data_IF_303433664633
#
_entry.id   IF_303433664633
#
_cell.length_a   1.000
_cell.length_b   1.000
_cell.length_c   1.000
_cell.angle_alpha   90.00
_cell.angle_beta   90.00
_cell.angle_gamma   90.00
#
_symmetry.space_group_name_H-M   'P 1'
#
loop_
_entity.id
_entity.type
_entity.pdbx_description
1 polymer ?
#
# COMPACT_ATOMS: atom_id res chain seq x y z
N UNK A 1 -35.83 21.19 24.11
CA UNK A 1 -34.82 20.07 23.21
C UNK A 1 -33.85 21.42 22.15
N UNK A 2 -32.69 21.51 23.13
CA UNK A 2 -31.60 21.83 21.63
C UNK A 2 -32.06 21.01 20.17
N UNK A 3 -31.59 22.13 19.03
CA UNK A 3 -31.89 20.87 18.30
C UNK A 3 -30.25 20.88 17.80
N UNK A 4 -30.06 19.20 17.23
CA UNK A 4 -29.36 18.64 17.14
C UNK A 4 -28.42 19.25 16.61
N UNK A 5 -26.99 20.22 16.94
CA UNK A 5 -25.70 21.14 16.44
C UNK A 5 -25.34 19.95 14.88
N UNK A 6 -24.78 20.32 14.07
CA UNK A 6 -24.21 19.90 13.29
C UNK A 6 -22.91 19.79 13.43
N UNK A 7 -22.60 18.65 13.53
CA UNK A 7 -21.45 18.14 13.98
C UNK A 7 -21.04 18.04 12.98
N UNK A 8 -19.66 18.58 12.11
CA UNK A 8 -18.36 18.19 11.48
C UNK A 8 -17.62 17.18 11.65
N UNK A 9 -17.67 15.95 11.20
CA UNK A 9 -16.36 15.62 11.71
C UNK A 9 -15.01 16.04 11.39
N UNK A 10 -14.03 16.23 12.06
CA UNK A 10 -12.80 16.31 12.24
C UNK A 10 -11.87 15.63 11.42
N UNK A 11 -11.96 15.75 10.50
CA UNK A 11 -10.65 14.36 9.16
C UNK A 11 -9.53 15.39 9.40
N UNK A 12 -8.02 14.48 9.65
CA UNK A 12 -6.60 14.71 9.38
C UNK A 12 -6.16 13.83 8.56
N UNK A 13 -5.56 14.28 7.65
CA UNK A 13 -4.70 13.14 7.07
C UNK A 13 -3.33 13.38 7.11
N UNK A 14 -2.61 12.27 7.46
CA UNK A 14 -0.93 12.56 7.77
C UNK A 14 -0.14 11.53 6.75
N UNK A 15 0.36 12.30 6.37
CA UNK A 15 1.76 11.76 4.75
C UNK A 15 2.97 11.22 5.85
N UNK A 16 3.16 9.94 5.95
CA UNK A 16 4.52 9.23 6.97
C UNK A 16 5.38 9.13 5.81
N UNK A 17 6.47 9.51 5.96
CA UNK A 17 7.82 9.46 4.96
C UNK A 17 7.52 10.65 3.63
N UNK A 18 8.65 10.22 3.17
CA UNK A 18 8.83 10.49 1.34
C UNK A 18 7.47 10.24 0.39
N UNK A 19 7.09 8.95 0.53
CA UNK A 19 5.90 9.18 -0.21
C UNK A 19 4.44 9.12 0.40
N UNK A 20 4.32 9.54 1.53
CA UNK A 20 3.12 9.87 2.50
C UNK A 20 3.32 11.74 1.98
N UNK A 21 4.60 12.31 2.03
CA UNK A 21 4.08 13.36 1.46
C UNK A 21 4.19 13.61 0.45
N UNK A 22 4.82 13.23 -0.30
CA UNK A 22 4.17 13.64 -2.29
C UNK A 22 2.79 13.53 -1.94
N UNK A 23 1.95 11.83 -2.04
CA UNK A 23 0.94 12.05 -1.66
C UNK A 23 -0.08 13.31 -1.38
N UNK A 24 0.76 13.25 0.04
CA UNK A 24 -0.41 14.90 0.73
C UNK A 24 -0.35 15.96 -0.23
N UNK A 25 0.67 16.29 -0.67
CA UNK A 25 0.99 17.66 -1.75
C UNK A 25 0.31 17.17 -2.98
N UNK A 26 0.23 16.12 -3.33
CA UNK A 26 -0.89 15.90 -4.74
C UNK A 26 -2.37 16.29 -4.16
N UNK A 27 -2.75 15.54 -2.74
CA UNK A 27 -4.19 15.69 -2.48
C UNK A 27 -4.23 17.56 -2.31
N UNK A 28 -3.50 18.11 -1.97
CA UNK A 28 -3.56 19.74 -1.53
C UNK A 28 -3.23 20.55 -3.36
N UNK A 29 -2.86 19.93 -4.49
CA UNK A 29 -2.45 20.15 -5.78
C UNK A 29 -4.20 19.78 -6.25
N UNK A 30 -4.61 19.16 -6.15
CA UNK A 30 -6.16 18.39 -6.86
C UNK A 30 -7.10 19.42 -6.00
N UNK A 31 -6.86 19.98 -4.41
CA UNK A 31 -7.69 20.44 -3.53
C UNK A 31 -8.94 19.97 -2.69
N UNK A 32 -8.38 19.21 -2.62
CA UNK A 32 -8.86 17.93 -1.33
C UNK A 32 -9.85 18.86 0.03
N UNK A 33 -10.39 19.18 0.14
CA UNK A 33 -11.22 19.62 1.26
C UNK A 33 -11.54 18.80 2.26
N UNK A 34 -11.61 19.68 3.12
CA UNK A 34 -12.43 19.63 4.64
C UNK A 34 -11.70 18.75 5.32
N UNK A 35 -10.37 18.50 4.96
CA UNK A 35 -9.24 17.75 5.60
C UNK A 35 -8.44 18.59 6.13
N UNK A 36 -7.70 18.31 7.36
CA UNK A 36 -6.09 19.45 8.07
C UNK A 36 -5.48 17.83 7.27
N UNK A 37 -3.89 18.52 6.49
CA UNK A 37 -3.13 18.23 6.02
C UNK A 37 -1.87 18.09 6.88
N UNK A 38 -1.01 16.85 7.44
CA UNK A 38 -0.24 17.04 8.27
C UNK A 38 1.06 16.01 7.99
N UNK A 39 1.94 16.43 7.52
CA UNK A 39 3.34 16.09 6.97
C UNK A 39 4.51 15.76 8.35
N UNK A 40 4.35 14.32 8.42
CA UNK A 40 5.34 13.57 9.06
C UNK A 40 6.65 13.56 8.50
N UNK A 41 7.94 13.94 8.95
CA UNK A 41 9.45 13.00 8.02
C UNK A 41 10.65 13.16 8.95
N UNK A 42 11.48 12.12 8.94
CA UNK A 42 13.23 12.72 9.48
C UNK A 42 13.75 13.20 8.79
N UNK A 43 13.29 13.17 7.46
CA UNK A 43 14.20 14.46 6.49
C UNK A 43 13.50 15.51 6.52
N UNK A 44 14.58 16.72 6.95
CA UNK A 44 13.87 18.49 6.76
C UNK A 44 13.88 19.28 5.19
N UNK A 45 14.16 18.43 4.65
CA UNK A 45 14.36 18.95 3.04
C UNK A 45 13.17 18.48 2.58
N UNK A 46 12.91 17.47 2.60
CA UNK A 46 11.34 17.19 1.98
C UNK A 46 10.19 17.48 2.64
N UNK A 47 10.50 17.85 4.07
CA UNK A 47 9.40 19.16 4.57
C UNK A 47 9.24 20.23 4.45
N UNK A 48 10.05 20.99 4.34
CA UNK A 48 10.23 22.22 4.05
C UNK A 48 9.68 22.32 2.85
N UNK A 49 9.88 21.32 1.27
CA UNK A 49 8.52 21.59 0.44
C UNK A 49 7.25 20.83 0.50
N UNK A 50 6.92 20.64 1.61
CA UNK A 50 5.60 20.33 1.78
C UNK A 50 4.96 21.52 1.47
N UNK A 51 3.32 21.30 1.31
CA UNK A 51 2.15 22.46 1.27
C UNK A 51 1.84 21.73 1.92
N UNK A 52 1.35 20.69 2.80
CA UNK A 52 0.62 20.81 4.26
C UNK A 52 0.99 21.76 5.66
N UNK A 53 -0.57 21.89 6.11
CA UNK A 53 -0.82 22.73 6.95
C UNK A 53 0.01 22.77 8.58
N UNK A 54 0.37 21.41 8.49
CA UNK A 54 1.27 21.38 9.44
C UNK A 54 2.45 20.20 9.71
N UNK A 55 3.98 20.36 9.74
CA UNK A 55 5.10 19.84 9.49
C UNK A 55 5.70 19.69 10.80
N UNK A 56 5.88 18.03 10.51
CA UNK A 56 6.66 17.61 12.00
C UNK A 56 8.16 16.94 11.66
N UNK A 57 9.01 17.55 12.11
CA UNK A 57 10.45 17.46 11.62
C UNK A 57 10.56 16.10 12.84
N UNK A 58 10.58 14.88 12.88
CA UNK A 58 11.21 13.70 13.85
C UNK A 58 12.31 13.15 13.53
N UNK A 59 13.14 12.90 14.74
CA UNK A 59 13.95 12.06 14.90
C UNK A 59 14.94 12.94 14.34
N UNK A 60 15.33 14.09 14.92
CA UNK A 60 16.27 15.43 14.17
C UNK A 60 17.50 15.31 15.18
N UNK A 61 17.81 14.75 16.14
CA UNK A 61 18.70 13.84 17.49
C UNK A 61 19.51 12.47 16.48
N UNK A 62 18.29 12.01 16.15
CA UNK A 62 18.76 10.51 15.18
C UNK A 62 19.78 10.82 14.05
N UNK A 63 18.91 11.70 13.19
CA UNK A 63 19.38 11.54 11.40
C UNK A 63 19.47 12.92 11.46
N UNK A 64 19.55 13.68 12.51
CA UNK A 64 20.13 15.39 11.97
C UNK A 64 19.63 15.75 10.70
N UNK A 65 18.10 15.51 10.35
CA UNK A 65 17.51 16.00 9.43
C UNK A 65 17.84 15.72 7.68
N UNK A 66 18.61 14.17 7.85
CA UNK A 66 19.09 13.56 6.73
C UNK A 66 18.08 12.39 6.35
N UNK A 67 17.41 11.97 7.19
CA UNK A 67 16.26 10.87 7.04
C UNK A 67 16.29 9.98 7.62
N UNK A 68 15.61 8.26 7.49
CA UNK A 68 15.91 7.60 8.31
C UNK A 68 16.89 6.39 7.83
N UNK A 69 17.40 6.30 6.27
CA UNK A 69 18.44 5.24 5.70
C UNK A 69 18.09 4.39 5.24
N UNK A 70 16.74 4.18 4.73
CA UNK A 70 16.02 3.17 4.84
C UNK A 70 16.25 1.88 5.81
N UNK A 71 16.15 2.19 6.87
CA UNK A 71 15.81 1.80 8.21
C UNK A 71 14.61 2.19 8.94
N UNK A 72 13.70 1.16 8.63
CA UNK A 72 12.49 1.01 9.79
C UNK A 72 12.73 1.17 11.08
N UNK A 73 13.37 0.57 11.86
CA UNK A 73 13.42 0.61 13.26
C UNK A 73 13.98 2.38 13.65
N UNK A 74 15.06 3.35 12.75
CA UNK A 74 15.71 4.41 12.66
C UNK A 74 13.93 5.01 12.42
N UNK A 75 13.05 5.08 11.73
CA UNK A 75 11.57 5.51 11.38
C UNK A 75 10.85 5.36 12.65
N UNK A 76 10.67 4.41 13.13
CA UNK A 76 10.59 3.98 14.34
C UNK A 76 10.43 4.81 15.71
N UNK A 77 11.95 4.44 15.94
CA UNK A 77 12.28 5.65 17.17
C UNK A 77 12.48 6.71 16.74
N UNK A 78 12.57 7.26 15.90
CA UNK A 78 11.86 8.75 15.54
C UNK A 78 10.63 9.16 16.03
N UNK A 79 9.92 8.48 15.43
CA UNK A 79 8.36 8.79 15.70
C UNK A 79 8.01 8.69 17.56
N UNK A 80 8.64 7.37 17.34
CA UNK A 80 8.01 6.90 19.12
C UNK A 80 9.04 8.28 19.99
N UNK A 81 10.14 8.59 19.58
CA UNK A 81 10.65 10.24 20.52
C UNK A 81 9.71 11.38 20.33
N UNK A 82 9.27 11.40 19.35
CA UNK A 82 8.12 12.26 18.88
C UNK A 82 7.14 12.29 19.14
N UNK A 83 6.38 11.11 20.12
CA UNK A 83 5.03 10.36 20.43
C UNK A 83 4.50 11.77 20.96
N UNK A 84 4.83 12.56 21.61
CA UNK A 84 3.69 13.77 22.63
C UNK A 84 3.42 14.77 21.89
N UNK A 85 4.82 15.29 20.88
CA UNK A 85 4.15 16.06 19.76
C UNK A 85 2.92 15.41 18.26
N UNK A 86 3.18 14.40 18.42
CA UNK A 86 2.56 13.71 17.08
C UNK A 86 1.03 13.17 18.09
N UNK A 87 0.86 13.43 19.05
CA UNK A 87 -0.41 13.24 19.98
C UNK A 87 -1.31 14.49 20.16
N UNK A 88 -0.51 15.73 20.30
CA UNK A 88 -0.58 16.95 20.08
C UNK A 88 -1.54 17.29 19.04
N UNK A 89 -0.60 17.33 17.56
CA UNK A 89 -1.38 16.99 16.29
C UNK A 89 -2.58 16.46 15.85
N UNK A 90 -2.42 15.55 16.78
CA UNK A 90 -3.89 14.23 16.03
C UNK A 90 -4.74 14.74 17.04
N UNK A 91 -5.05 15.43 18.13
CA UNK A 91 -6.32 15.67 19.19
C UNK A 91 -6.99 15.93 18.31
N UNK A 92 -7.87 15.70 18.84
CA UNK A 92 -9.32 16.36 18.35
C UNK A 92 -9.99 15.56 17.18
N UNK A 93 -9.12 14.79 16.42
CA UNK A 93 -9.84 13.90 15.48
C UNK A 93 -10.49 13.09 15.64
N UNK A 94 -11.83 13.27 14.75
CA UNK A 94 -12.76 11.81 14.40
C UNK A 94 -12.22 10.88 13.68
N UNK A 95 -11.35 11.48 12.68
CA UNK A 95 -10.97 10.38 11.83
C UNK A 95 -9.61 11.21 11.48
N UNK A 96 -8.75 9.76 10.95
CA UNK A 96 -7.21 9.64 10.71
C UNK A 96 -7.02 8.79 9.82
N UNK A 97 -6.53 9.35 8.52
CA UNK A 97 -6.32 8.89 7.57
C UNK A 97 -4.57 8.75 7.76
N UNK A 98 -3.94 7.63 7.53
CA UNK A 98 -2.35 7.79 7.73
C UNK A 98 -1.53 7.37 6.20
N UNK A 99 -1.20 8.04 5.33
CA UNK A 99 -0.94 7.27 4.02
C UNK A 99 0.45 7.45 3.88
N UNK A 100 1.45 6.42 3.53
CA UNK A 100 2.91 6.12 3.67
C UNK A 100 3.27 4.82 2.57
N UNK A 101 4.59 5.35 1.71
CA UNK A 101 4.98 4.47 1.09
C UNK A 101 5.64 3.27 2.09
N UNK A 102 5.21 2.33 1.67
CA UNK A 102 5.89 1.12 2.60
C UNK A 102 7.46 0.36 1.73
N UNK A 103 8.04 0.47 2.47
CA UNK A 103 9.28 -0.56 2.11
C UNK A 103 10.74 0.25 1.96
N UNK A 104 10.05 1.78 2.30
CA UNK A 104 11.58 2.87 3.05
C UNK A 104 11.78 2.52 4.71
N UNK A 105 12.24 3.81 5.28
CA UNK A 105 12.80 3.94 6.77
C UNK A 105 11.73 4.38 7.51
N UNK A 106 11.10 6.00 7.00
CA UNK A 106 10.33 6.20 7.93
C UNK A 106 8.73 6.08 7.37
N UNK A 107 8.06 5.58 6.50
CA UNK A 107 6.93 5.22 6.22
C UNK A 107 6.54 4.11 7.15
N UNK A 108 7.48 3.10 6.81
CA UNK A 108 7.16 2.00 7.35
C UNK A 108 7.57 1.67 8.44
N UNK A 109 8.37 2.55 9.14
CA UNK A 109 8.94 2.29 10.86
C UNK A 109 7.87 3.26 11.42
N UNK A 110 6.95 4.42 11.30
CA UNK A 110 6.94 5.57 11.64
C UNK A 110 4.66 5.53 11.46
N UNK A 111 4.84 5.06 10.74
CA UNK A 111 3.64 4.79 10.22
C UNK A 111 2.87 4.08 11.23
N UNK A 112 3.05 2.98 11.57
CA UNK A 112 2.24 2.45 12.88
C UNK A 112 2.47 2.90 14.35
N UNK A 113 3.62 4.13 14.25
CA UNK A 113 3.27 4.64 15.49
C UNK A 113 2.25 5.94 15.74
N UNK A 114 1.84 6.52 14.55
CA UNK A 114 1.19 7.39 14.60
C UNK A 114 -0.01 7.30 14.52
N UNK A 115 -0.67 6.06 13.82
CA UNK A 115 -1.43 4.90 13.55
C UNK A 115 -2.10 4.46 14.86
N UNK A 116 -0.94 4.05 16.06
CA UNK A 116 -1.81 3.55 17.20
C UNK A 116 -1.81 4.87 18.07
N UNK A 117 -1.14 5.80 17.87
CA UNK A 117 -1.55 7.11 18.90
C UNK A 117 -3.02 7.52 18.22
N UNK A 118 -3.28 7.31 16.81
CA UNK A 118 -4.32 8.38 16.55
C UNK A 118 -5.90 7.05 17.39
N UNK A 119 -5.13 5.82 16.88
CA UNK A 119 -6.33 4.74 17.28
C UNK A 119 -6.46 5.15 19.04
N UNK A 120 -5.86 5.23 19.96
CA UNK A 120 -5.47 5.74 21.06
C UNK A 120 -5.85 6.92 21.66
N UNK A 121 -6.31 7.68 20.77
CA UNK A 121 -6.82 8.62 21.04
C UNK A 121 -8.65 8.72 21.20
N UNK A 122 -8.78 7.50 20.28
CA UNK A 122 -10.07 7.36 19.88
C UNK A 122 -10.89 7.77 18.17
N UNK A 123 -9.84 8.35 17.77
CA UNK A 123 -10.02 8.42 16.69
C UNK A 123 -10.23 6.96 15.18
N UNK A 124 -11.17 7.02 14.32
CA UNK A 124 -11.00 5.99 13.01
C UNK A 124 -10.28 6.01 12.30
N UNK A 125 -9.45 5.23 12.80
CA UNK A 125 -7.82 5.60 12.07
C UNK A 125 -7.78 4.67 11.04
N UNK A 126 -7.23 4.84 9.70
CA UNK A 126 -7.47 4.47 8.08
C UNK A 126 -5.88 3.98 7.44
N UNK A 127 -4.89 3.40 8.13
CA UNK A 127 -4.23 3.40 6.86
C UNK A 127 -4.45 3.09 5.58
N UNK A 128 -3.78 3.95 3.91
CA UNK A 128 -3.87 3.87 3.19
C UNK A 128 -2.21 3.67 2.59
N UNK A 129 -1.60 2.84 2.23
CA UNK A 129 0.03 2.39 1.67
C UNK A 129 -0.41 1.89 0.70
N UNK A 130 0.94 2.01 0.34
CA UNK A 130 1.49 1.53 -0.96
C UNK A 130 2.67 0.40 -1.00
N UNK A 131 2.61 -1.22 -1.56
CA UNK A 131 3.99 -1.63 -1.39
C UNK A 131 4.71 -1.29 -2.80
N UNK A 132 5.72 -1.37 -2.78
CA UNK A 132 7.08 -0.96 -3.83
C UNK A 132 7.15 -1.57 -5.19
N UNK A 133 6.99 -0.89 -6.32
CA UNK A 133 7.35 -2.01 -7.59
C UNK A 133 8.25 -2.42 -6.99
N UNK A 134 8.37 -3.68 -7.65
CA UNK A 134 8.80 -5.09 -8.09
C UNK A 134 10.24 -4.37 -8.62
N UNK A 135 10.72 -3.47 -9.30
CA UNK A 135 12.09 -3.12 -9.54
C UNK A 135 12.87 -2.25 -8.43
N UNK A 136 12.08 -1.79 -7.72
CA UNK A 136 12.75 -1.58 -6.06
C UNK A 136 13.44 -1.72 -5.71
N UNK A 137 13.14 -3.48 -5.52
CA UNK A 137 14.38 -4.28 -5.61
C UNK A 137 13.36 -5.19 -4.01
N UNK A 138 13.88 -6.32 -4.09
CA UNK A 138 13.10 -7.59 -3.12
C UNK A 138 13.30 -7.07 -1.30
N UNK A 139 14.42 -6.22 -0.83
CA UNK A 139 14.90 -5.42 0.62
C UNK A 139 13.70 -4.60 0.74
N UNK A 140 13.07 -3.94 -0.58
CA UNK A 140 12.10 -2.73 0.08
C UNK A 140 10.93 -3.73 0.18
N UNK A 141 10.28 -4.14 -0.64
CA UNK A 141 9.68 -5.42 -0.91
C UNK A 141 9.54 -6.28 0.72
N UNK A 142 10.14 -6.98 1.10
CA UNK A 142 10.43 -7.83 2.77
C UNK A 142 10.38 -6.36 3.57
N UNK A 143 10.93 -5.63 3.62
CA UNK A 143 10.36 -4.39 4.55
C UNK A 143 8.96 -3.54 4.70
N UNK A 144 8.08 -3.54 3.14
CA UNK A 144 6.92 -3.50 3.48
C UNK A 144 6.03 -4.36 3.79
N UNK A 145 6.44 -5.40 3.64
CA UNK A 145 5.32 -6.61 4.05
C UNK A 145 5.88 -6.57 5.86
N UNK A 146 6.53 -6.12 6.58
CA UNK A 146 6.45 -6.34 7.75
C UNK A 146 6.40 -4.93 8.28
N UNK A 147 6.43 -3.83 7.49
CA UNK A 147 5.50 -3.02 8.22
C UNK A 147 4.17 -2.58 8.09
N UNK A 148 3.94 -3.28 6.29
CA UNK A 148 1.87 -3.43 6.98
C UNK A 148 1.74 -4.40 7.68
N UNK A 149 2.25 -5.64 7.75
CA UNK A 149 1.80 -6.09 8.82
C UNK A 149 1.97 -5.32 10.52
N UNK A 150 2.66 -5.09 10.60
CA UNK A 150 2.18 -3.91 12.20
C UNK A 150 1.46 -3.40 11.75
N UNK A 151 1.36 -2.23 10.87
CA UNK A 151 0.81 -1.22 10.80
C UNK A 151 -0.89 -1.30 10.60
N UNK A 152 -1.13 -3.31 10.25
CA UNK A 152 -2.68 -3.71 10.58
C UNK A 152 -2.60 -3.48 11.45
N UNK A 153 -2.19 -3.95 12.71
CA UNK A 153 -2.46 -4.27 14.16
C UNK A 153 -2.89 -2.86 14.69
N UNK A 154 -2.31 -1.84 14.02
CA UNK A 154 -2.52 -0.56 14.80
C UNK A 154 -3.95 0.32 13.97
N UNK A 155 -4.51 0.05 13.29
CA UNK A 155 -5.33 0.74 12.43
C UNK A 155 -6.92 0.03 11.97
N UNK A 156 -8.07 0.38 12.48
CA UNK A 156 -9.21 -0.40 12.37
C UNK A 156 -9.39 -1.26 10.76
N UNK A 157 -8.82 0.22 9.92
CA UNK A 157 -8.68 -0.57 8.79
C UNK A 157 -7.55 0.04 7.66
N UNK A 158 -7.34 -1.32 6.64
CA UNK A 158 -5.53 -1.20 6.16
C UNK A 158 -6.22 -1.27 4.51
N UNK A 159 -5.90 -0.36 3.87
CA UNK A 159 -6.10 -0.43 2.61
C UNK A 159 -4.72 -0.46 1.78
N UNK A 160 -4.22 -1.40 1.19
CA UNK A 160 -2.69 -1.69 0.92
C UNK A 160 -3.04 -1.59 -1.07
N UNK A 161 -2.28 -0.76 -1.15
CA UNK A 161 -1.95 -0.64 -3.03
C UNK A 161 -0.89 -1.14 -3.51
N UNK A 162 -1.01 -2.42 -4.33
CA UNK A 162 -0.07 -2.95 -5.13
C UNK A 162 0.70 -1.61 -6.39
N UNK A 163 1.77 -1.37 -5.80
CA UNK A 163 2.77 -0.30 -7.31
C UNK A 163 2.40 -1.09 -8.58
N UNK A 164 2.82 -2.69 -8.17
CA UNK A 164 3.23 -3.10 -9.79
C UNK A 164 1.85 -3.47 -10.73
N UNK A 165 0.41 -3.27 -9.48
CA UNK A 165 -0.66 -3.13 -10.45
C UNK A 165 -1.11 -1.92 -11.43
N UNK A 166 -0.61 -1.04 -11.23
CA UNK A 166 -0.23 0.36 -11.76
C UNK A 166 0.50 0.07 -13.21
N UNK A 167 1.33 -0.40 -13.11
CA UNK A 167 2.17 -0.97 -14.63
C UNK A 167 1.38 -1.50 -15.14
N UNK A 168 0.65 -2.54 -14.46
CA UNK A 168 -0.51 -3.15 -16.05
C UNK A 168 -2.10 -2.14 -16.25
N UNK A 169 -1.96 -1.15 -15.41
CA UNK A 169 -3.34 -0.20 -16.03
C UNK A 169 -2.40 1.06 -16.69
N UNK A 170 -1.12 1.18 -16.50
CA UNK A 170 -0.53 2.15 -17.70
C UNK A 170 -0.09 1.98 -18.75
N UNK A 171 0.31 2.31 -19.53
CA UNK A 171 1.08 2.28 -20.84
C UNK A 171 2.39 1.74 -21.05
N UNK A 172 2.51 1.10 -22.02
CA UNK A 172 4.34 0.32 -21.81
C UNK A 172 5.44 1.36 -21.74
N UNK A 173 5.05 2.49 -22.14
CA UNK A 173 5.96 3.95 -22.35
C UNK A 173 6.06 4.82 -21.20
N UNK A 174 5.53 4.26 -20.23
CA UNK A 174 4.89 5.45 -18.49
C UNK A 174 6.77 5.35 -18.06
N UNK A 175 6.91 6.61 -18.04
CA UNK A 175 8.24 6.86 -17.10
C UNK A 175 8.26 6.43 -15.87
N UNK A 176 9.09 6.40 -14.96
CA UNK A 176 9.23 6.11 -13.70
C UNK A 176 9.14 6.96 -12.88
N UNK A 177 8.94 8.35 -13.07
CA UNK A 177 8.36 9.61 -12.31
C UNK A 177 6.67 9.55 -12.60
N UNK A 178 6.15 9.05 -13.84
CA UNK A 178 4.69 9.27 -14.17
C UNK A 178 3.97 7.97 -13.46
N UNK A 179 4.96 6.72 -13.23
CA UNK A 179 4.80 5.38 -12.51
C UNK A 179 4.17 5.94 -10.62
N UNK A 180 5.91 6.61 -10.21
CA UNK A 180 5.42 7.14 -8.78
C UNK A 180 3.96 7.91 -8.88
N UNK A 181 4.00 9.12 -9.78
CA UNK A 181 2.75 9.98 -9.78
C UNK A 181 1.62 9.11 -9.62
N UNK A 182 1.40 8.02 -10.77
CA UNK A 182 0.02 7.19 -10.13
C UNK A 182 0.42 6.35 -9.37
N UNK A 183 0.94 5.82 -8.22
CA UNK A 183 1.17 5.81 -6.74
C UNK A 183 0.26 6.53 -6.32
N UNK A 184 0.80 7.43 -6.22
CA UNK A 184 0.21 9.40 -5.29
C UNK A 184 -1.14 9.28 -5.63
N UNK A 185 -1.45 9.02 -7.35
CA UNK A 185 -3.34 9.49 -7.42
C UNK A 185 -4.22 8.81 -6.91
N UNK A 186 -3.43 7.00 -6.49
CA UNK A 186 -3.99 6.14 -5.96
C UNK A 186 -4.36 6.32 -4.59
N UNK A 187 -3.08 6.66 -3.49
CA UNK A 187 -3.15 7.26 -2.16
C UNK A 187 -4.27 8.38 -2.13
N UNK A 188 -4.53 9.23 -3.18
CA UNK A 188 -5.39 10.14 -3.63
C UNK A 188 -6.46 9.62 -3.57
N UNK A 189 -7.19 8.86 -4.60
CA UNK A 189 -8.46 8.32 -4.37
C UNK A 189 -8.76 7.24 -3.55
N UNK A 190 -8.06 6.60 -2.57
CA UNK A 190 -8.08 5.91 -1.76
C UNK A 190 -8.99 6.91 -0.37
N UNK A 191 -8.49 8.06 0.06
CA UNK A 191 -8.57 9.13 1.10
C UNK A 191 -9.83 9.68 0.07
N UNK A 192 -9.68 10.49 -1.11
CA UNK A 192 -11.05 11.11 -1.53
C UNK A 192 -12.03 10.50 -1.47
N UNK A 193 -12.13 8.74 -1.92
CA UNK A 193 -13.44 8.66 -2.09
C UNK A 193 -13.99 8.05 -0.76
N UNK A 194 -13.31 8.49 0.34
CA UNK A 194 -14.33 8.30 1.93
C UNK A 194 -14.51 9.49 2.75
N UNK A 195 -13.51 10.15 1.91
CA UNK A 195 -13.76 11.92 2.57
C UNK A 195 -14.58 12.43 1.68
N UNK A 196 -14.87 12.33 0.59
CA UNK A 196 -15.92 12.95 0.13
C UNK A 196 -17.61 12.85 -0.08
N UNK A 197 -17.63 11.29 0.53
CA UNK A 197 -18.91 11.05 0.99
C UNK A 197 -18.98 11.70 2.37
N UNK A 198 -18.44 12.54 2.98
CA UNK A 198 -18.48 13.35 4.56
C UNK A 198 -18.38 14.53 4.59
N UNK A 199 -17.66 15.26 4.00
CA UNK A 199 -17.38 16.62 3.19
C UNK A 199 -17.97 17.60 2.37
N UNK A 200 -18.16 16.27 1.26
CA UNK A 200 -18.71 17.11 0.33
C UNK A 200 -20.35 16.69 0.58
N UNK A 201 -20.97 17.78 0.38
CA UNK A 201 -22.83 17.96 0.16
C UNK A 201 -23.05 17.05 -1.25
N UNK A 202 -23.11 15.80 -1.26
CA UNK A 202 -24.07 14.93 -2.59
C UNK A 202 -25.67 15.29 -2.81
N UNK A 203 -25.89 14.11 -3.34
CA UNK A 203 -27.55 13.98 -4.08
C UNK A 203 -27.51 13.06 -2.63
N UNK A 204 -26.82 11.92 -2.19
CA UNK A 204 -27.18 10.83 -1.32
C UNK A 204 -26.30 11.18 0.11
N UNK A 205 -26.08 11.95 0.41
CA UNK A 205 -25.37 11.99 1.81
C UNK A 205 -24.94 11.09 3.02
N UNK A 206 -23.89 10.11 3.11
CA UNK A 206 -23.66 9.23 4.48
C UNK A 206 -23.47 10.00 5.49
N UNK A 207 -23.27 9.43 6.72
CA UNK A 207 -23.16 9.79 8.02
C UNK A 207 -21.89 9.18 8.44
N UNK A 208 -21.49 9.80 9.13
CA UNK A 208 -20.12 9.49 10.14
C UNK A 208 -20.14 8.20 10.88
N UNK A 209 -21.24 7.80 11.22
CA UNK A 209 -21.90 6.49 12.07
C UNK A 209 -21.41 5.52 10.66
N UNK A 210 -22.60 5.82 9.63
CA UNK A 210 -22.82 4.80 8.65
C UNK A 210 -20.91 4.22 8.18
N UNK A 211 -20.37 4.90 7.74
CA UNK A 211 -18.89 5.03 7.46
C UNK A 211 -18.19 4.33 9.06
N UNK A 212 -18.08 4.88 9.92
CA UNK A 212 -17.66 4.15 11.20
C UNK A 212 -18.18 2.23 11.62
N UNK A 213 -19.15 2.40 10.64
CA UNK A 213 -19.93 0.75 11.22
C UNK A 213 -19.10 0.00 10.43
N UNK A 214 -18.65 -0.01 9.35
CA UNK A 214 -17.64 -0.47 8.14
C UNK A 214 -16.61 -0.60 8.19
N UNK A 215 -16.21 0.84 8.27
CA UNK A 215 -14.89 0.67 8.74
C UNK A 215 -13.90 0.34 10.01
N UNK A 216 -14.93 0.42 11.00
CA UNK A 216 -14.26 0.31 12.38
C UNK A 216 -13.85 -1.29 12.40
N UNK A 217 -12.37 -1.53 13.05
CA UNK A 217 -11.85 -3.26 13.00
C UNK A 217 -12.30 -4.02 11.71
N UNK A 218 -12.18 -3.46 10.71
CA UNK A 218 -12.60 -4.29 9.05
C UNK A 218 -11.44 -5.01 8.93
N UNK A 219 -10.13 -4.52 9.44
CA UNK A 219 -9.08 -5.66 8.76
C UNK A 219 -8.30 -4.84 7.79
N UNK A 220 -7.69 -5.39 6.86
CA UNK A 220 -7.25 -5.41 5.40
C UNK A 220 -8.76 -5.21 4.53
N UNK A 221 -8.54 -4.12 3.91
CA UNK A 221 -9.55 -3.31 3.23
C UNK A 221 -8.79 -3.32 1.64
N UNK A 222 -9.73 -3.56 0.51
CA UNK A 222 -9.33 -3.09 -1.31
C UNK A 222 -9.99 -2.50 -1.54
N UNK A 223 -9.37 -1.39 -2.61
CA UNK A 223 -9.68 -0.65 -3.29
C UNK A 223 -10.33 -0.80 -4.94
N UNK A 224 -11.23 -0.13 -5.75
CA UNK A 224 -10.85 -0.81 -6.93
C UNK A 224 -12.09 0.82 -7.28
N UNK A 225 -11.15 1.17 -8.43
CA UNK A 225 -11.86 2.83 -8.97
C UNK A 225 -11.74 2.07 -10.70
N UNK A 226 -13.40 2.65 -11.02
CA UNK A 226 -13.25 3.06 -12.80
C UNK A 226 -13.93 4.22 -12.89
N UNK A 227 -13.75 4.95 -14.22
CA UNK A 227 -14.60 6.07 -14.50
C UNK A 227 -15.04 6.09 -16.02
N UNK A 228 -16.24 5.98 -16.43
CA UNK A 228 -16.37 5.93 -17.64
C UNK A 228 -17.73 7.41 -17.95
N UNK A 229 -17.54 7.46 -19.29
CA UNK A 229 -18.33 7.85 -20.15
C UNK A 229 -19.38 7.89 -21.06
N UNK A 230 -20.43 9.03 -21.31
CA UNK A 230 -21.62 8.35 -22.34
C UNK A 230 -22.64 7.32 -21.94
N UNK A 231 -23.48 6.88 -22.64
CA UNK A 231 -24.29 6.14 -22.62
C UNK A 231 -23.87 4.87 -21.35
N UNK A 232 -24.85 4.54 -20.31
CA UNK A 232 -24.38 3.21 -19.40
C UNK A 232 -23.29 3.44 -18.55
N UNK A 233 -22.73 4.85 -18.74
CA UNK A 233 -21.64 5.37 -17.92
C UNK A 233 -21.08 5.06 -16.82
N UNK A 234 -22.70 4.52 -15.48
CA UNK A 234 -22.46 4.21 -14.32
C UNK A 234 -22.24 2.79 -14.07
N UNK A 235 -23.13 2.09 -14.79
CA UNK A 235 -22.74 0.39 -15.26
C UNK A 235 -21.42 0.25 -15.38
N UNK A 236 -20.96 0.62 -16.44
CA UNK A 236 -19.34 0.55 -17.20
C UNK A 236 -18.04 0.77 -16.14
N UNK A 237 -18.41 2.22 -15.62
CA UNK A 237 -17.98 2.61 -14.05
C UNK A 237 -17.56 2.05 -13.08
N UNK A 238 -18.94 1.14 -12.87
CA UNK A 238 -19.05 0.36 -11.62
C UNK A 238 -17.94 -1.00 -12.50
N UNK A 239 -18.54 -1.78 -13.57
CA UNK A 239 -17.76 -2.90 -13.62
C UNK A 239 -16.26 -2.78 -13.82
N UNK A 240 -15.83 -1.67 -14.05
CA UNK A 240 -14.27 -1.16 -14.04
C UNK A 240 -14.00 -1.63 -12.54
N UNK A 241 -14.59 -0.97 -11.73
CA UNK A 241 -14.10 -0.62 -10.66
C UNK A 241 -14.52 -1.96 -9.85
N UNK A 242 -15.03 -3.05 -9.76
CA UNK A 242 -15.32 -4.37 -9.36
C UNK A 242 -14.26 -4.93 -10.23
N UNK A 243 -13.64 -5.07 -11.38
CA UNK A 243 -12.42 -5.96 -12.10
C UNK A 243 -11.57 -4.98 -11.71
N UNK A 244 -10.99 -3.81 -10.96
CA UNK A 244 -9.55 -3.35 -11.01
C UNK A 244 -8.59 -4.26 -10.40
N UNK A 245 -7.62 -3.91 -11.37
CA UNK A 245 -6.06 -4.73 -10.84
C UNK A 245 -6.06 -4.36 -9.62
N UNK A 246 -6.30 -2.89 -9.10
CA UNK A 246 -6.03 -2.95 -7.88
C UNK A 246 -6.89 -3.64 -6.75
N UNK A 247 -7.58 -4.49 -7.35
CA UNK A 247 -8.17 -5.43 -6.21
C UNK A 247 -7.82 -6.93 -6.62
N UNK A 248 -6.54 -6.99 -5.34
CA UNK A 248 -5.87 -8.45 -5.54
C UNK A 248 -6.63 -9.56 -5.15
N UNK A 249 -8.03 -8.97 -4.44
CA UNK A 249 -8.73 -10.36 -4.14
C UNK A 249 -9.86 -10.12 -5.09
N UNK A 250 -10.59 -10.69 -5.62
CA UNK A 250 -11.99 -10.91 -5.30
C UNK A 250 -12.79 -9.95 -4.38
N UNK A 251 -13.87 -9.17 -4.64
CA UNK A 251 -14.98 -8.37 -3.63
C UNK A 251 -15.43 -9.44 -2.63
N UNK A 252 -15.86 -10.48 -3.45
CA UNK A 252 -16.55 -11.86 -2.77
C UNK A 252 -16.10 -12.43 -1.40
N UNK A 253 -17.06 -12.10 -0.47
CA UNK A 253 -16.70 -12.03 1.23
C UNK A 253 -16.17 -11.02 1.29
N UNK A 254 -16.39 -10.03 1.15
CA UNK A 254 -16.59 -8.36 1.89
C UNK A 254 -17.93 -8.15 2.36
N UNK A 255 -17.76 -8.57 3.73
CA UNK A 255 -18.76 -8.21 4.65
C UNK A 255 -19.08 -6.65 4.81
N UNK A 256 -18.29 -5.75 4.49
CA UNK A 256 -18.29 -4.20 3.90
C UNK A 256 -17.94 -3.49 3.42
N UNK A 257 -18.78 -2.91 2.33
CA UNK A 257 -18.22 -2.15 1.50
C UNK A 257 -19.00 -1.03 1.49
N UNK A 258 -17.82 0.07 1.06
CA UNK A 258 -18.36 1.32 0.62
C UNK A 258 -18.45 1.97 -0.62
N UNK A 259 -19.52 2.73 -1.18
CA UNK A 259 -19.68 2.58 -2.32
C UNK A 259 -19.48 4.27 -2.92
N UNK A 260 -18.03 4.99 -3.61
CA UNK A 260 -18.62 6.09 -3.90
C UNK A 260 -18.85 6.42 -5.33
N UNK A 261 -20.31 6.97 -5.81
CA UNK A 261 -20.43 7.20 -7.47
C UNK A 261 -20.06 8.97 -6.85
N UNK A 262 -19.47 9.86 -7.69
CA UNK A 262 -18.81 10.92 -8.42
C UNK A 262 -19.40 10.73 -9.80
N UNK A 263 -20.40 12.50 -9.86
CA UNK A 263 -20.65 12.58 -10.97
C UNK A 263 -20.84 14.38 -11.11
N UNK A 264 -21.33 14.77 -12.53
CA UNK A 264 -21.89 15.90 -12.76
C UNK A 264 -23.11 15.92 -12.54
N UNK A 265 -24.16 16.85 -12.41
CA UNK A 265 -25.07 17.59 -12.29
C UNK A 265 -26.43 17.04 -12.99
N UNK A 266 -26.23 15.95 -13.86
CA UNK A 266 -26.90 15.44 -14.68
C UNK A 266 -27.11 13.52 -14.39
N UNK A 267 -26.16 13.31 -12.83
CA UNK A 267 -26.61 12.10 -12.87
C UNK A 267 -27.70 11.66 -12.00
N UNK A 268 -28.40 10.52 -13.01
CA UNK A 268 -29.58 10.14 -12.61
C UNK A 268 -29.52 9.05 -11.59
N UNK A 269 -30.68 8.77 -11.04
CA UNK A 269 -31.28 8.48 -9.71
C UNK A 269 -31.02 6.53 -10.43
N UNK A 270 -31.23 6.99 -12.17
CA UNK A 270 -31.24 5.25 -12.47
C UNK A 270 -29.62 4.72 -12.33
N UNK A 271 -28.90 5.19 -12.69
CA UNK A 271 -27.42 5.48 -13.08
C UNK A 271 -27.32 5.16 -11.71
N UNK A 272 -27.34 5.61 -10.82
CA UNK A 272 -26.90 4.86 -9.45
C UNK A 272 -27.38 3.52 -8.60
N UNK A 273 -28.70 3.35 -9.08
CA UNK A 273 -29.42 2.37 -8.79
C UNK A 273 -28.64 1.16 -9.95
N UNK A 274 -28.55 1.30 -10.91
CA UNK A 274 -27.97 0.01 -11.15
C UNK A 274 -26.37 -0.06 -10.99
N UNK A 275 -25.41 0.98 -10.92
CA UNK A 275 -23.95 0.64 -10.32
C UNK A 275 -24.17 0.16 -9.03
N UNK A 276 -25.26 0.42 -8.05
CA UNK A 276 -25.18 -0.11 -6.72
C UNK A 276 -25.47 -1.47 -6.79
N UNK A 277 -26.58 -2.17 -7.85
CA UNK A 277 -27.14 -3.51 -8.07
C UNK A 277 -25.84 -4.25 -8.18
N UNK A 278 -25.17 -3.42 -9.58
CA UNK A 278 -24.11 -4.62 -9.68
C UNK A 278 -23.03 -4.81 -8.74
N UNK A 279 -22.83 -3.85 -7.85
CA UNK A 279 -21.59 -3.93 -6.48
C UNK A 279 -22.27 -4.81 -5.68
N UNK A 280 -23.44 -4.82 -4.78
CA UNK A 280 -24.09 -5.62 -4.48
C UNK A 280 -24.67 -7.18 -4.71
N UNK A 281 -24.10 -7.25 -6.08
CA UNK A 281 -24.37 -8.88 -6.87
C UNK A 281 -23.00 -9.27 -6.39
N UNK A 282 -22.14 -8.68 -6.65
CA UNK A 282 -20.47 -9.03 -6.61
C UNK A 282 -20.01 -9.14 -5.30
N UNK A 283 -21.00 -8.55 -4.28
CA UNK A 283 -20.28 -8.66 -2.80
C UNK A 283 -21.05 -9.78 -2.10
N UNK A 284 -21.25 -10.13 -1.05
CA UNK A 284 -21.26 -10.89 0.25
C UNK A 284 -22.91 -10.56 -0.06
N UNK A 285 -23.74 -11.72 0.38
CA UNK A 285 -25.15 -11.49 -0.02
C UNK A 285 -25.75 -10.61 1.76
N UNK A 286 -24.58 -11.22 2.54
CA UNK A 286 -25.13 -10.47 3.98
C UNK A 286 -24.21 -9.17 4.07
N UNK A 287 -23.36 -8.58 3.06
CA UNK A 287 -22.81 -7.53 3.59
C UNK A 287 -23.75 -6.12 3.55
N UNK A 288 -22.90 -5.43 4.39
CA UNK A 288 -23.61 -4.34 4.99
C UNK A 288 -23.08 -3.03 3.82
N UNK A 289 -23.61 -2.83 2.82
CA UNK A 289 -23.19 -2.02 1.58
C UNK A 289 -23.78 -0.47 2.02
N UNK A 290 -23.07 0.14 1.94
CA UNK A 290 -22.87 1.73 1.78
C UNK A 290 -22.85 2.42 0.93
N UNK A 291 -23.39 3.01 0.00
CA UNK A 291 -23.28 4.29 -0.85
C UNK A 291 -23.98 5.32 -1.13
N UNK A 292 -22.78 6.87 -1.38
CA UNK A 292 -22.76 7.65 -1.59
C UNK A 292 -22.84 8.15 -2.95
N UNK A 293 -23.63 9.55 -2.81
CA UNK A 293 -23.54 9.84 -4.59
C UNK A 293 -23.17 11.19 -4.50
N UNK A 294 -21.37 11.73 -5.27
CA UNK A 294 -21.11 13.03 -4.92
C UNK A 294 -21.96 13.92 -5.84
N UNK A 295 -21.83 15.25 -6.39
CA UNK A 295 -21.82 15.84 -7.40
C UNK A 295 -20.83 16.75 -7.91
N UNK A 296 -19.70 16.23 -8.43
CA UNK A 296 -18.98 17.17 -8.92
C UNK A 296 -18.79 17.46 -10.37
N UNK A 297 -19.08 19.18 -10.56
CA UNK A 297 -19.73 19.44 -12.05
C UNK A 297 -18.53 19.66 -12.69
N UNK A 298 -17.13 19.49 -12.25
CA UNK A 298 -15.93 19.45 -12.71
C UNK A 298 -15.53 18.35 -13.43
N UNK A 299 -16.38 16.84 -13.48
CA UNK A 299 -16.06 15.45 -14.26
C UNK A 299 -17.03 15.67 -15.74
N UNK A 300 -18.29 16.83 -15.83
CA UNK A 300 -18.62 16.99 -16.82
C UNK A 300 -19.36 15.90 -17.14
N UNK A 301 -19.35 15.24 -17.92
CA UNK A 301 -19.91 13.34 -18.70
C UNK A 301 -19.01 12.70 -17.65
N UNK A 302 -18.38 12.45 -16.97
CA UNK A 302 -17.73 11.48 -16.49
C UNK A 302 -18.37 11.08 -15.18
N UNK A 303 -18.27 9.77 -14.99
CA UNK A 303 -18.94 9.14 -13.68
C UNK A 303 -17.32 8.18 -13.03
N UNK A 304 -17.21 8.86 -12.00
CA UNK A 304 -16.35 7.85 -11.56
C UNK A 304 -17.44 7.06 -10.16
N UNK A 305 -16.51 5.59 -10.60
CA UNK A 305 -16.64 4.88 -8.81
C UNK A 305 -15.67 4.49 -8.25
N UNK A 306 -15.98 4.54 -7.05
CA UNK A 306 -14.94 4.33 -6.15
C UNK A 306 -15.73 2.99 -5.02
N UNK A 307 -14.96 1.59 -5.03
CA UNK A 307 -15.59 0.62 -4.44
C UNK A 307 -14.56 0.40 -3.18
N UNK A 308 -14.50 0.78 -2.10
CA UNK A 308 -13.93 -0.30 -1.26
C UNK A 308 -14.63 -1.41 -0.15
N UNK A 309 -13.99 -2.28 -0.58
CA UNK A 309 -14.33 -3.90 0.13
C UNK A 309 -13.39 -3.99 1.42
N UNK A 310 -13.92 -4.33 2.80
CA UNK A 310 -13.60 -4.14 3.86
C UNK A 310 -14.29 -5.41 4.88
N UNK A 311 -13.66 -6.20 5.40
CA UNK A 311 -14.10 -7.32 6.43
C UNK A 311 -14.08 -8.28 5.71
N UNK A 312 -13.31 -9.01 5.58
CA UNK A 312 -12.81 -10.37 4.76
C UNK A 312 -12.78 -10.92 5.75
N UNK A 313 -13.23 -12.45 5.72
CA UNK A 313 -13.57 -13.32 6.64
C UNK A 313 -11.64 -13.86 6.89
N UNK A 314 -11.65 -13.94 8.32
CA UNK A 314 -9.68 -14.03 8.27
C UNK A 314 -9.01 -12.83 8.69
N UNK A 315 -9.90 -11.64 7.74
CA UNK A 315 -9.39 -9.81 8.17
C UNK A 315 -8.35 -9.80 7.14
N UNK A 316 -8.43 -10.36 6.03
CA UNK A 316 -7.38 -10.31 4.56
C UNK A 316 -8.55 -10.72 3.83
N UNK A 317 -8.07 -10.17 2.59
CA UNK A 317 -9.06 -10.47 1.19
C UNK A 317 -8.54 -12.38 0.64
N UNK A 318 -9.07 -12.87 0.28
CA UNK A 318 -8.39 -14.47 -0.02
C UNK A 318 -7.54 -14.01 -1.47
N UNK A 319 -6.32 -14.39 -1.07
CA UNK A 319 -4.97 -14.20 -2.05
C UNK A 319 -5.86 -14.81 -3.48
N UNK A 320 -6.04 -14.01 -4.60
CA UNK A 320 -6.16 -14.38 -5.82
C UNK A 320 -4.63 -15.95 -6.11
N UNK A 321 -5.14 -17.00 -6.36
CA UNK A 321 -4.21 -18.04 -6.57
C UNK A 321 -4.08 -17.35 -8.53
N UNK A 322 -3.21 -16.06 -8.71
CA UNK A 322 -2.86 -16.51 -10.20
C UNK A 322 -2.54 -17.54 -10.84
N UNK A 323 -3.41 -18.77 -11.23
CA UNK A 323 -3.25 -20.14 -12.03
C UNK A 323 -2.41 -18.97 -13.17
N UNK A 324 -1.01 -19.34 -13.37
CA UNK A 324 0.00 -18.73 -14.41
C UNK A 324 0.07 -20.56 -14.94
N UNK A 325 -0.58 -20.30 -16.59
CA UNK A 325 -1.03 -21.20 -17.16
C UNK A 325 0.24 -21.53 -18.02
N UNK A 326 0.63 -22.61 -17.55
CA UNK A 326 2.08 -22.75 -17.48
C UNK A 326 3.06 -23.92 -16.31
N UNK A 327 2.50 -24.53 -15.49
CA UNK A 327 3.09 -25.67 -15.09
C UNK A 327 2.19 -27.21 -14.33
N UNK A 328 2.12 -27.90 -15.45
CA UNK A 328 1.18 -28.90 -15.08
C UNK A 328 2.07 -29.72 -14.40
N UNK A 329 1.95 -29.49 -13.37
CA UNK A 329 2.35 -30.76 -12.13
C UNK A 329 1.74 -31.91 -12.46
N UNK A 330 2.34 -32.42 -12.74
CA UNK A 330 2.15 -34.45 -13.08
C UNK A 330 1.76 -34.57 -11.58
N UNK A 331 0.75 -34.79 -10.98
CA UNK A 331 0.62 -35.67 -9.45
C UNK A 331 1.47 -36.84 -9.65
N UNK A 332 2.53 -37.36 -9.05
CA UNK A 332 2.67 -39.05 -9.10
C UNK A 332 2.80 -39.27 -7.85
N UNK A 333 1.27 -40.30 -8.17
CA UNK A 333 0.77 -40.88 -7.11
C UNK A 333 1.80 -41.61 -6.20
N UNK A 334 2.29 -41.91 -5.06
CA UNK A 334 3.05 -42.46 -4.68
C UNK A 334 2.34 -43.76 -3.86
N UNK A 335 2.78 -45.38 -4.01
CA UNK A 335 1.66 -45.69 -3.98
C UNK A 335 1.88 -46.12 -1.94
N UNK A 336 0.80 -46.84 -1.35
CA UNK A 336 0.85 -46.69 -0.03
C UNK A 336 1.69 -47.36 0.64
N UNK A 337 1.31 -48.23 1.56
CA UNK A 337 2.82 -49.30 2.22
C UNK A 337 1.96 -50.45 2.85
N UNK A 338 1.81 -51.44 2.67
CA UNK A 338 1.23 -52.80 3.26
C UNK A 338 1.72 -52.87 4.11
N UNK A 339 1.03 -53.45 4.97
CA UNK A 339 0.93 -53.72 6.98
C UNK A 339 2.07 -55.15 7.21
N UNK A 340 3.17 -54.88 7.88
CA UNK A 340 4.04 -56.08 8.28
C UNK A 340 3.22 -56.65 9.74
N UNK A 341 3.32 -58.18 9.82
CA UNK A 341 2.62 -58.44 10.37
C UNK A 341 4.20 -59.28 11.53
N UNK A 342 4.20 -59.47 12.87
CA UNK A 342 4.87 -59.31 13.78
C UNK A 342 5.10 -60.90 13.90
N UNK A 343 6.32 -61.37 14.28
CA UNK A 343 6.58 -62.60 15.30
C UNK A 343 8.31 -62.80 15.19
N UNK A 344 8.68 -63.90 15.68
CA UNK A 344 9.28 -63.28 17.00
C UNK A 344 11.28 -63.45 17.40
N UNK A 345 11.41 -62.83 18.73
CA UNK A 345 12.77 -63.01 18.92
C UNK A 345 13.72 -64.76 19.20
N UNK A 346 14.60 -64.80 18.85
CA UNK A 346 15.63 -65.42 19.81
C UNK A 346 17.20 -65.05 20.10
N UNK A 347 17.39 -65.12 21.59
CA UNK A 347 18.63 -65.33 21.90
C UNK A 347 19.96 -65.41 21.37
N UNK A 348 20.97 -65.26 21.97
CA UNK A 348 22.12 -65.33 21.55
C UNK A 348 23.08 -66.98 22.11
N UNK A 349 24.05 -66.84 21.23
CA UNK A 349 25.31 -66.92 22.15
C UNK A 349 26.48 -66.88 20.78
N UNK A 350 27.43 -66.72 22.08
CA UNK A 350 28.80 -66.17 21.06
C UNK A 350 29.88 -67.68 21.11
N UNK A 351 30.88 -67.59 20.21
CA UNK A 351 32.07 -67.79 20.02
C UNK A 351 32.61 -68.40 18.81
N UNK A 352 33.82 -67.99 17.96
CA UNK A 352 34.92 -68.18 17.45
C UNK A 352 34.84 -68.63 16.50
N UNK A 353 36.11 -68.08 15.68
CA UNK A 353 36.85 -68.18 14.16
C UNK A 353 37.24 -66.95 13.80
N UNK A 354 38.42 -66.80 13.18
CA UNK A 354 39.39 -66.26 12.14
C UNK A 354 39.17 -66.29 10.65
N UNK A 355 39.18 -65.16 10.20
CA UNK A 355 39.41 -65.14 8.78
C UNK A 355 39.42 -63.52 8.14
N UNK A 356 40.64 -63.56 7.90
CA UNK A 356 41.29 -62.66 6.69
C UNK A 356 40.88 -60.85 6.39
N UNK A 357 41.25 -60.07 6.98
CA UNK A 357 41.23 -59.02 6.04
C UNK A 357 41.78 -58.53 4.79
N UNK A 358 40.87 -57.69 3.61
CA UNK A 358 41.24 -57.43 2.71
C UNK A 358 41.14 -56.27 2.33
N UNK A 359 41.52 -55.15 1.46
CA UNK A 359 41.50 -53.71 1.79
C UNK A 359 40.41 -52.99 1.64
N UNK A 360 40.57 -51.62 1.68
CA UNK A 360 39.61 -50.54 1.49
C UNK A 360 39.44 -50.22 -0.39
N UNK A 361 38.62 -50.39 -1.19
CA UNK A 361 38.87 -49.55 -2.85
C UNK A 361 38.65 -48.28 -2.42
N UNK A 362 39.55 -47.35 -2.74
CA UNK A 362 39.36 -46.08 -2.70
C UNK A 362 38.36 -45.20 -3.53
N UNK A 363 37.87 -44.20 -3.32
CA UNK A 363 36.81 -43.44 -4.11
C UNK A 363 37.52 -43.31 -5.44
N UNK A 364 36.50 -42.98 -6.54
CA UNK A 364 37.12 -42.44 -8.11
C UNK A 364 37.52 -41.04 -8.20
N UNK A 365 38.13 -40.24 -8.94
CA UNK A 365 38.92 -39.00 -9.17
C UNK A 365 37.89 -38.18 -9.47
N UNK A 366 37.81 -36.93 -9.69
CA UNK A 366 36.94 -36.61 -10.05
C UNK A 366 36.95 -35.91 -11.97
N UNK A 367 36.07 -35.83 -12.42
CA UNK A 367 36.42 -35.39 -13.73
C UNK A 367 36.92 -34.27 -14.11
N UNK A 368 37.31 -33.95 -14.81
CA UNK A 368 37.62 -32.42 -15.07
C UNK A 368 36.41 -32.01 -16.43
N UNK A 369 35.99 -30.72 -15.98
CA UNK A 369 35.01 -29.83 -16.65
C UNK A 369 36.08 -29.34 -18.01
N UNK A 370 35.88 -28.64 -19.05
CA UNK A 370 36.66 -27.88 -20.03
C UNK A 370 36.34 -26.72 -19.83
N UNK A 371 37.23 -25.43 -19.26
CA UNK A 371 36.85 -24.19 -18.95
C UNK A 371 37.29 -23.77 -20.28
N UNK A 372 36.14 -23.29 -20.76
CA UNK A 372 35.70 -21.92 -21.73
C UNK A 372 36.41 -20.53 -21.82
N UNK A 373 37.24 -20.19 -22.16
CA UNK A 373 38.03 -18.51 -22.34
C UNK A 373 37.04 -17.57 -21.96
N UNK A 374 37.78 -16.94 -20.72
CA UNK A 374 37.14 -15.34 -20.05
C UNK A 374 37.41 -14.90 -21.49
N UNK A 375 35.97 -14.37 -21.13
CA UNK A 375 35.75 -12.84 -22.03
C UNK A 375 36.65 -11.59 -21.59
N UNK A 376 36.96 -10.67 -22.78
CA UNK A 376 38.32 -9.36 -22.35
C UNK A 376 37.48 -8.46 -21.13
N UNK A 377 37.69 -8.43 -20.26
CA UNK A 377 37.43 -7.47 -19.44
C UNK A 377 37.07 -6.12 -20.14
N UNK A 378 36.10 -5.20 -20.10
CA UNK A 378 35.56 -4.10 -19.77
C UNK A 378 36.54 -2.52 -20.18
N UNK A 379 37.22 -2.20 -20.79
CA UNK A 379 38.42 -1.04 -20.77
C UNK A 379 37.63 -0.09 -19.83
N UNK A 380 37.88 0.07 -18.83
CA UNK A 380 37.88 1.70 -18.55
C UNK A 380 38.22 2.65 -19.22
N UNK A 381 37.83 3.86 -19.13
CA UNK A 381 38.13 5.18 -19.67
C UNK A 381 39.26 5.44 -19.03
N UNK A 382 40.29 5.83 -19.35
CA UNK A 382 41.37 6.76 -18.92
C UNK A 382 40.87 8.04 -18.40
N UNK A 383 40.91 8.43 -17.03
CA UNK A 383 40.52 9.74 -16.27
C UNK A 383 41.23 11.07 -17.28
N UNK A 384 40.38 11.83 -18.17
CA UNK A 384 40.96 12.54 -18.55
C UNK A 384 42.04 13.41 -17.41
N UNK A 385 43.36 14.14 -17.89
CA UNK A 385 43.45 15.41 -16.99
C UNK A 385 42.53 16.50 -16.66
N UNK A 386 41.65 17.15 -15.51
CA UNK A 386 41.25 18.40 -15.72
C UNK A 386 43.05 19.55 -16.12
N UNK A 387 42.92 19.77 -17.20
CA UNK A 387 43.75 21.00 -17.35
C UNK A 387 42.71 22.02 -16.89
N UNK A 388 43.97 22.73 -15.73
CA UNK A 388 43.40 23.82 -15.41
C UNK A 388 43.25 25.57 -16.36
N UNK A 389 41.74 25.51 -16.74
CA UNK A 389 41.31 26.58 -17.22
C UNK A 389 41.49 27.98 -16.42
N UNK A 390 41.90 29.37 -16.28
CA UNK A 390 41.77 30.20 -15.61
C UNK A 390 40.80 30.35 -15.43
N UNK A 391 40.41 30.79 -14.15
CA UNK A 391 38.92 31.52 -13.44
C UNK A 391 38.32 32.75 -14.68
N UNK A 392 37.33 32.68 -15.24
CA UNK A 392 36.83 33.83 -15.72
C UNK A 392 35.91 34.09 -14.75
N UNK A 393 36.02 35.44 -14.52
CA UNK A 393 35.26 36.50 -13.38
C UNK A 393 33.74 36.35 -14.05
N UNK A 394 33.08 35.81 -12.81
CA UNK A 394 31.45 35.81 -13.14
C UNK A 394 30.90 37.39 -12.93
N UNK A 395 30.94 38.12 -13.63
CA UNK A 395 30.61 39.70 -14.00
C UNK A 395 28.90 39.60 -13.32
N UNK A 396 29.11 40.16 -11.52
CA UNK A 396 27.70 40.06 -10.53
C UNK A 396 27.34 41.97 -11.31
N UNK A 397 25.89 41.86 -11.70
CA UNK A 397 25.36 42.93 -12.00
C UNK A 397 25.55 43.97 -10.76
N UNK A 398 26.04 45.08 -11.25
CA UNK A 398 25.82 45.93 -10.06
C UNK A 398 23.99 46.54 -9.32
N UNK A 399 22.96 45.97 -9.26
CA UNK A 399 21.77 45.63 -8.82
C UNK A 399 22.14 44.88 -7.50
N UNK A 400 23.07 44.15 -7.61
CA UNK A 400 23.48 42.77 -6.45
C UNK A 400 24.61 43.83 -5.35
N UNK A 401 25.55 44.39 -5.75
CA UNK A 401 26.37 45.04 -4.41
C UNK A 401 25.28 45.93 -3.74
#
# INVERSE_FOLDING_TARGET
MAAPQNYLAVIKVIGVGGGGVNAINRMIEVGLKGVEFIAINTDAQALLMSDADVKLDVGRELTRGLGAGANPAVGRKAAEDHREEIEEVLKGADMVFVTAGEGGGTGTGGAPVVANIARSLGALTIGVVTRPFTFEGRRRANQAEDGIAELREEVDTLIVIPNDRLLSISDRQVSVLDAFKSADQVLLSGVQGITDLITTPGLINLDFADVKSVMSEAGSALMGIGSARGDDRAVAAAEMAISSPLLEASIDGARGVLLSISGGSDLGLFEINEAAQLVSEAAHPEANIIFGAVIDDALGDEVRVTVIAAGFDGGQPPARRDNVIGAASTKREEPAPAPVRAAPEPVRPAFGGLGTVTPREDPPAPVEVPVEPAAPAPQVPTARPYADSPAEELDVPDFLK
#
